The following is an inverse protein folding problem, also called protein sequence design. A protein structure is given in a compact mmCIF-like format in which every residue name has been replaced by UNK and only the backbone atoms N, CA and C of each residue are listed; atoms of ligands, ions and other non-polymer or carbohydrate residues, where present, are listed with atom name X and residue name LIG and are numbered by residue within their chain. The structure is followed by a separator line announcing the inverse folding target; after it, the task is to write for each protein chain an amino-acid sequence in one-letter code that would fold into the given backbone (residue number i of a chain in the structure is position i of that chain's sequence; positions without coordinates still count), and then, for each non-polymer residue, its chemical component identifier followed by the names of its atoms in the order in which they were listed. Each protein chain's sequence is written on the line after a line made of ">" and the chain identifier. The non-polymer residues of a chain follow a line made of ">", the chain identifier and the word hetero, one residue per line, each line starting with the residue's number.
data_IF_508298291657
#
_entry.id   IF_508298291657
#
_cell.length_a   1.000
_cell.length_b   1.000
_cell.length_c   1.000
_cell.angle_alpha   90.00
_cell.angle_beta   90.00
_cell.angle_gamma   90.00
#
_symmetry.space_group_name_H-M   'P 1'
#
loop_
_entity.id
_entity.type
_entity.pdbx_description
1 polymer ?
#
# COMPACT_ATOMS: atom_id res chain seq x y z
N UNK A 1 -39.88 3.37 -0.32
CA UNK A 1 -38.89 3.23 0.54
C UNK A 1 -37.21 3.57 0.17
N UNK A 2 -37.00 5.09 0.39
CA UNK A 2 -35.80 5.16 -0.63
C UNK A 2 -34.85 5.11 0.18
N UNK A 3 -33.76 4.31 0.36
CA UNK A 3 -32.81 4.53 1.54
C UNK A 3 -31.84 5.53 1.14
N UNK A 4 -31.09 5.93 2.25
CA UNK A 4 -30.02 7.43 2.24
C UNK A 4 -28.80 7.03 1.50
N UNK A 5 -29.05 5.54 0.92
CA UNK A 5 -27.89 4.61 0.88
C UNK A 5 -27.57 4.43 -0.64
N UNK A 6 -28.59 5.11 -0.77
CA UNK A 6 -28.48 4.80 -2.60
C UNK A 6 -28.92 6.12 -3.44
N UNK A 7 -28.87 7.19 -2.77
CA UNK A 7 -28.68 8.63 -4.07
C UNK A 7 -27.87 8.44 -4.16
N UNK A 8 -27.60 8.99 -5.55
CA UNK A 8 -26.22 8.94 -6.50
C UNK A 8 -25.86 10.35 -5.88
N UNK A 9 -24.41 10.47 -5.38
CA UNK A 9 -24.01 11.90 -5.07
C UNK A 9 -24.59 12.76 -5.47
N UNK A 10 -24.92 14.09 -5.24
CA UNK A 10 -25.38 15.31 -5.47
C UNK A 10 -24.44 15.76 -6.32
N UNK A 11 -24.54 16.52 -7.67
CA UNK A 11 -23.67 17.18 -8.87
C UNK A 11 -22.47 17.67 -8.14
N UNK A 12 -22.89 18.37 -7.15
CA UNK A 12 -21.81 19.37 -6.15
C UNK A 12 -20.37 18.36 -5.66
N UNK A 13 -21.26 17.42 -5.25
CA UNK A 13 -20.39 16.07 -4.10
C UNK A 13 -19.49 15.14 -5.43
N UNK A 14 -19.96 15.34 -6.76
CA UNK A 14 -19.13 14.57 -7.96
C UNK A 14 -18.24 15.67 -8.43
N UNK A 15 -18.52 17.04 -8.37
CA UNK A 15 -17.52 17.65 -8.92
C UNK A 15 -16.82 18.06 -7.62
N UNK A 16 -16.81 18.22 -6.51
CA UNK A 16 -15.80 18.54 -5.27
C UNK A 16 -14.78 17.24 -5.71
N UNK A 17 -15.14 15.80 -5.48
CA UNK A 17 -14.46 14.72 -6.05
C UNK A 17 -14.14 14.93 -6.60
N UNK A 18 -14.16 15.52 -8.11
CA UNK A 18 -13.29 15.37 -9.22
C UNK A 18 -12.04 16.16 -8.99
N UNK A 19 -12.17 17.56 -8.50
CA UNK A 19 -11.30 18.38 -8.14
C UNK A 19 -10.23 17.67 -7.52
N UNK A 20 -10.91 17.33 -6.09
CA UNK A 20 -9.70 16.76 -4.70
C UNK A 20 -8.77 14.97 -5.86
N UNK A 21 -9.30 14.13 -6.48
CA UNK A 21 -9.01 13.55 -7.00
C UNK A 21 -8.32 13.53 -8.38
N UNK A 22 -8.35 14.76 -8.87
CA UNK A 22 -7.46 14.81 -10.00
C UNK A 22 -6.21 15.72 -9.32
N UNK A 23 -6.20 15.99 -7.93
CA UNK A 23 -5.07 16.64 -7.75
C UNK A 23 -3.53 15.83 -7.68
N UNK A 24 -2.62 16.27 -8.31
CA UNK A 24 -1.45 15.15 -8.59
C UNK A 24 -0.43 14.92 -7.10
N UNK A 25 -1.06 15.56 -6.64
CA UNK A 25 -0.38 15.12 -4.99
C UNK A 25 -0.87 14.02 -4.22
N UNK A 26 -2.91 14.40 -4.79
CA UNK A 26 -3.72 13.48 -4.00
C UNK A 26 -3.53 12.07 -4.68
N UNK A 27 -3.32 11.93 -5.99
CA UNK A 27 -3.14 11.01 -6.85
C UNK A 27 -1.83 9.95 -6.23
N UNK A 28 -0.51 10.91 -6.62
CA UNK A 28 0.58 10.27 -6.25
C UNK A 28 0.71 9.30 -4.93
N UNK A 29 -0.51 10.52 -3.63
CA UNK A 29 0.06 10.39 -2.69
C UNK A 29 -0.80 8.85 -2.38
N UNK A 30 -2.15 8.66 -2.91
CA UNK A 30 -3.01 7.59 -3.10
C UNK A 30 -2.50 5.97 -3.88
N UNK A 31 -1.97 6.58 -4.83
CA UNK A 31 -1.00 5.09 -5.50
C UNK A 31 0.49 4.84 -4.53
N UNK A 32 0.86 5.56 -3.95
CA UNK A 32 1.65 5.43 -2.85
C UNK A 32 1.55 4.67 -1.79
N UNK A 33 -0.13 5.06 -1.15
CA UNK A 33 -0.63 4.64 -0.28
C UNK A 33 -0.75 2.91 -1.21
N UNK A 34 -1.34 2.47 -2.07
CA UNK A 34 -2.51 1.71 -2.54
C UNK A 34 -0.75 0.59 -2.89
N UNK A 35 0.58 1.52 -3.48
CA UNK A 35 1.40 0.32 -3.74
C UNK A 35 2.37 -0.11 -2.51
N UNK A 36 2.42 0.72 -1.40
CA UNK A 36 2.75 0.60 0.29
C UNK A 36 1.67 -0.56 0.57
N UNK A 37 0.55 -0.93 0.03
CA UNK A 37 -0.25 -1.94 0.66
C UNK A 37 0.47 -3.33 -0.07
N UNK A 38 0.41 -3.38 -1.23
CA UNK A 38 0.12 -4.68 -2.40
C UNK A 38 1.57 -4.68 -1.71
N UNK A 39 3.02 -3.84 -1.27
CA UNK A 39 4.14 -4.39 -1.42
C UNK A 39 4.82 -4.82 0.04
N UNK A 40 3.40 -4.69 0.88
CA UNK A 40 3.53 -5.61 2.26
C UNK A 40 3.06 -6.73 2.14
N UNK A 41 2.14 -7.03 1.65
CA UNK A 41 1.52 -8.61 1.08
C UNK A 41 2.48 -9.41 0.20
N UNK A 42 3.11 -8.48 -0.72
CA UNK A 42 3.77 -9.16 -1.03
C UNK A 42 5.17 -9.92 -0.47
N UNK A 43 5.56 -8.68 0.48
CA UNK A 43 6.91 -8.73 1.12
C UNK A 43 6.83 -10.16 2.32
N UNK A 44 5.16 -10.21 2.61
CA UNK A 44 4.75 -11.13 4.07
C UNK A 44 4.97 -12.16 3.18
N UNK A 45 4.41 -12.68 1.56
CA UNK A 45 4.48 -13.55 1.31
C UNK A 45 5.59 -14.44 0.66
N UNK A 46 6.50 -13.49 0.30
CA UNK A 46 7.72 -13.66 -0.04
C UNK A 46 8.40 -13.96 1.49
N UNK A 47 8.56 -13.51 2.21
CA UNK A 47 8.96 -14.00 3.33
C UNK A 47 8.63 -15.49 4.48
N UNK A 48 7.78 -15.92 3.79
CA UNK A 48 6.76 -16.94 4.07
C UNK A 48 7.25 -18.11 3.25
N UNK A 49 7.56 -17.63 2.02
CA UNK A 49 8.43 -18.91 1.24
C UNK A 49 9.91 -18.85 1.69
N UNK A 50 10.53 -18.07 2.49
CA UNK A 50 12.04 -18.50 3.37
C UNK A 50 11.81 -18.99 4.48
N UNK A 51 10.60 -19.00 5.19
CA UNK A 51 10.45 -19.37 6.36
C UNK A 51 10.46 -20.70 7.07
N UNK A 52 10.50 -21.74 5.79
CA UNK A 52 10.23 -23.11 5.33
C UNK A 52 11.88 -23.98 5.79
N UNK A 53 12.72 -23.19 6.64
CA UNK A 53 13.67 -24.05 7.63
C UNK A 53 15.13 -23.08 8.29
N UNK A 54 15.62 -23.02 9.24
CA UNK A 54 15.30 -24.25 10.59
C UNK A 54 15.01 -23.20 11.76
N UNK A 55 13.79 -24.08 12.64
CA UNK A 55 14.21 -23.69 13.80
C UNK A 55 15.22 -24.34 15.06
N UNK A 56 15.53 -23.24 15.42
CA UNK A 56 17.15 -23.69 16.35
C UNK A 56 16.38 -23.74 17.41
N UNK A 57 16.63 -25.57 17.84
CA UNK A 57 16.03 -26.00 18.59
C UNK A 57 16.42 -25.73 20.23
N UNK A 58 17.47 -24.41 20.31
CA UNK A 58 18.18 -23.78 21.34
C UNK A 58 17.95 -22.90 21.64
N UNK A 59 16.91 -22.34 21.13
CA UNK A 59 15.87 -20.97 21.98
C UNK A 59 14.45 -21.02 22.28
N UNK A 60 14.10 -20.78 23.88
CA UNK A 60 12.28 -20.73 23.64
C UNK A 60 11.56 -20.49 22.45
N UNK A 61 10.72 -20.70 22.02
CA UNK A 61 9.90 -20.87 21.34
C UNK A 61 9.34 -19.65 21.06
N UNK A 62 8.72 -18.66 22.04
CA UNK A 62 8.36 -17.41 22.43
C UNK A 62 9.91 -15.98 21.82
N UNK A 63 11.23 -16.47 21.88
CA UNK A 63 11.68 -15.82 21.57
C UNK A 63 11.76 -15.63 19.88
N UNK A 64 12.14 -17.25 19.21
CA UNK A 64 12.15 -17.52 18.30
C UNK A 64 10.70 -16.92 17.17
N UNK A 65 9.58 -16.81 17.78
CA UNK A 65 8.47 -16.08 16.88
C UNK A 65 8.67 -14.41 16.88
N UNK A 66 9.43 -13.97 17.77
CA UNK A 66 9.24 -12.84 17.94
C UNK A 66 10.75 -11.98 17.06
N UNK A 67 11.38 -12.58 17.20
CA UNK A 67 12.89 -12.55 16.42
C UNK A 67 11.80 -12.54 14.46
N UNK A 68 11.03 -13.96 14.59
CA UNK A 68 10.31 -14.04 13.17
C UNK A 68 9.83 -12.36 12.86
N UNK A 69 9.01 -12.83 13.46
CA UNK A 69 7.65 -11.35 13.26
C UNK A 69 8.65 -10.22 12.98
N UNK A 70 9.43 -10.01 13.97
CA UNK A 70 10.02 -8.42 13.42
C UNK A 70 11.44 -8.25 11.85
N UNK A 71 11.72 -9.90 11.85
CA UNK A 71 12.30 -9.65 10.71
C UNK A 71 11.29 -9.96 9.39
N UNK A 72 10.22 -10.79 9.50
CA UNK A 72 9.64 -10.73 8.90
C UNK A 72 8.59 -9.04 8.36
N UNK A 73 8.42 -8.61 9.35
CA UNK A 73 7.92 -6.93 9.42
C UNK A 73 9.08 -6.08 8.79
N UNK A 74 10.22 -6.42 9.16
CA UNK A 74 11.30 -5.34 8.61
C UNK A 74 11.57 -5.42 7.36
N UNK A 75 11.43 -7.02 6.54
CA UNK A 75 12.17 -7.15 4.97
C UNK A 75 10.30 -6.92 4.46
N UNK A 76 9.44 -6.86 5.15
CA UNK A 76 7.76 -6.59 4.66
C UNK A 76 7.86 -4.87 4.12
N UNK A 77 8.17 -4.26 5.46
CA UNK A 77 8.96 -2.60 5.63
C UNK A 77 9.14 -2.18 4.10
N UNK A 78 10.58 -2.74 4.18
CA UNK A 78 11.46 -2.92 2.92
C UNK A 78 10.94 -2.32 2.01
N UNK A 79 10.10 -3.79 1.76
CA UNK A 79 9.35 -4.16 0.10
C UNK A 79 8.83 -2.83 -0.59
N UNK A 80 7.75 -2.94 0.87
CA UNK A 80 6.82 -1.96 1.00
C UNK A 80 6.81 -0.28 0.58
N UNK A 81 8.14 0.14 0.91
CA UNK A 81 8.59 1.75 0.93
C UNK A 81 9.03 1.73 -0.81
N UNK A 82 9.93 0.12 -1.40
CA UNK A 82 10.12 0.38 -2.42
C UNK A 82 9.17 0.34 -3.22
N UNK A 83 7.79 -0.28 -3.29
CA UNK A 83 6.70 -0.22 -4.52
C UNK A 83 6.06 0.94 -4.03
N UNK A 84 5.76 1.46 -2.89
CA UNK A 84 5.19 3.07 -2.67
C UNK A 84 6.01 3.89 -3.73
N UNK A 85 7.07 4.04 -3.73
CA UNK A 85 8.37 4.84 -4.38
C UNK A 85 7.68 4.97 -5.91
N UNK A 86 7.77 3.51 -6.21
CA UNK A 86 7.58 3.64 -7.69
C UNK A 86 5.83 3.64 -8.23
N UNK A 87 5.23 2.97 -7.46
CA UNK A 87 4.08 3.25 -7.55
C UNK A 87 3.81 5.31 -7.80
N UNK A 88 4.28 5.56 -6.80
CA UNK A 88 4.17 7.42 -6.60
C UNK A 88 4.72 8.12 -7.61
N UNK A 89 6.26 7.07 -8.29
CA UNK A 89 6.83 7.95 -9.33
C UNK A 89 5.89 7.73 -10.79
N UNK A 90 5.43 6.54 -11.04
CA UNK A 90 4.50 6.33 -12.33
C UNK A 90 2.96 6.83 -11.88
N UNK A 91 2.71 7.12 -10.80
CA UNK A 91 1.48 8.29 -10.77
C UNK A 91 1.87 9.87 -11.26
N UNK A 92 3.22 10.19 -10.44
CA UNK A 92 3.29 11.33 -10.43
C UNK A 92 4.21 11.72 -12.19
N UNK A 93 4.60 10.81 -12.47
CA UNK A 93 4.60 11.01 -14.23
C UNK A 93 3.75 11.59 -15.13
N UNK A 94 2.33 10.56 -14.55
CA UNK A 94 1.67 10.66 -15.79
C UNK A 94 0.50 12.32 -15.35
N UNK A 95 0.70 12.48 -14.27
CA UNK A 95 0.18 13.47 -13.38
C UNK A 95 0.61 14.72 -14.21
N UNK A 96 1.94 14.67 -13.99
CA UNK A 96 2.74 15.81 -14.62
C UNK A 96 2.39 15.97 -16.49
N UNK A 97 2.64 14.88 -16.73
CA UNK A 97 1.98 14.70 -18.35
C UNK A 97 0.76 15.68 -18.60
N UNK A 98 -0.41 15.31 -17.80
CA UNK A 98 -1.51 15.60 -18.08
C UNK A 98 -1.52 16.84 -17.84
N UNK A 99 -0.74 17.63 -16.92
CA UNK A 99 -0.57 18.91 -16.62
C UNK A 99 -0.45 19.97 -17.14
N UNK A 100 0.79 19.20 -18.50
CA UNK A 100 1.18 19.60 -19.23
C UNK A 100 0.31 19.98 -20.51
N UNK A 101 -0.85 19.21 -20.89
CA UNK A 101 -1.80 19.08 -21.61
C UNK A 101 -3.26 19.89 -21.71
#
# INVERSE_FOLDING_TARGET
>A
MSNPFTQPPTKEQKAAADEFTNSCVFKAGFSGIAGYGIGLVFGLVLSGIEFSSPVDTSTSTKQQIKTVFRDMGTKSLSSAKNFAIMAAIYSGSECMIESYR
#
